data_IF_286156232799
#
_entry.id   IF_286156232799
#
_cell.length_a   1.000
_cell.length_b   1.000
_cell.length_c   1.000
_cell.angle_alpha   90.00
_cell.angle_beta   90.00
_cell.angle_gamma   90.00
#
_symmetry.space_group_name_H-M   'P 1'
#
loop_
_entity.id
_entity.type
_entity.pdbx_description
1 polymer ?
#
# COMPACT_ATOMS: atom_id res chain seq x y z
N UNK A 1 -26.57 -1.49 35.13
CA UNK A 1 -26.56 -2.17 33.86
C UNK A 1 -25.40 -1.07 33.38
N UNK A 2 -24.22 -1.67 32.73
CA UNK A 2 -23.00 -1.10 31.90
C UNK A 2 -23.71 -1.25 30.43
N UNK A 3 -23.82 -0.50 29.77
CA UNK A 3 -24.13 -0.60 28.78
C UNK A 3 -22.71 -0.49 28.24
N UNK A 4 -22.99 -2.23 27.33
CA UNK A 4 -21.65 -2.17 26.32
C UNK A 4 -21.41 -0.98 25.36
N UNK A 5 -20.41 -0.38 25.16
CA UNK A 5 -19.72 0.99 24.40
C UNK A 5 -19.89 -0.56 23.04
N UNK A 6 -20.60 0.17 22.21
CA UNK A 6 -20.58 -0.25 20.79
C UNK A 6 -19.33 -0.63 19.93
N UNK A 7 -18.91 -1.52 19.80
CA UNK A 7 -17.68 -2.02 19.26
C UNK A 7 -17.57 -0.67 18.22
N UNK A 8 -17.15 0.32 18.35
CA UNK A 8 -17.30 1.35 17.12
C UNK A 8 -15.41 0.58 16.41
N UNK A 9 -15.69 0.07 15.40
CA UNK A 9 -14.43 -0.22 14.43
C UNK A 9 -14.02 1.33 13.89
N UNK A 10 -12.90 1.90 14.50
CA UNK A 10 -12.09 2.58 14.33
C UNK A 10 -10.96 2.26 12.45
N UNK A 11 -11.53 3.04 11.75
CA UNK A 11 -10.98 3.17 10.66
C UNK A 11 -10.06 4.10 9.89
N UNK A 12 -9.14 4.16 9.34
CA UNK A 12 -8.87 5.15 8.28
C UNK A 12 -8.27 4.60 7.37
N UNK A 13 -8.28 5.86 6.28
CA UNK A 13 -7.59 5.61 4.86
C UNK A 13 -6.50 6.62 4.26
N UNK A 14 -5.17 5.80 4.39
CA UNK A 14 -4.15 6.76 4.25
C UNK A 14 -3.85 6.15 2.46
N UNK A 15 -2.87 7.79 1.64
CA UNK A 15 -2.17 6.72 0.36
C UNK A 15 -1.05 7.32 0.04
N UNK A 16 -0.63 6.78 -0.82
CA UNK A 16 0.93 7.51 -1.33
C UNK A 16 0.79 7.32 -2.49
N UNK A 17 1.01 8.55 -3.10
CA UNK A 17 0.87 8.64 -4.43
C UNK A 17 2.51 9.12 -5.04
N UNK A 18 2.47 9.36 -6.81
CA UNK A 18 4.02 9.47 -7.13
C UNK A 18 4.91 8.23 -6.30
N UNK A 19 4.63 7.06 -6.36
CA UNK A 19 5.49 6.14 -6.17
C UNK A 19 6.11 5.16 -7.78
N UNK A 20 7.11 4.63 -7.49
CA UNK A 20 8.08 4.14 -8.72
C UNK A 20 7.80 2.98 -8.25
N UNK A 21 7.71 1.47 -8.93
CA UNK A 21 7.87 0.23 -9.04
C UNK A 21 9.58 -0.08 -9.20
N UNK A 22 10.11 -1.07 -8.23
CA UNK A 22 10.91 -0.99 -8.76
C UNK A 22 10.85 -2.95 -9.17
N UNK A 23 11.23 -3.23 -10.32
CA UNK A 23 11.48 -4.73 -10.20
C UNK A 23 12.75 -5.20 -10.67
N UNK A 24 13.04 -6.35 -9.95
CA UNK A 24 14.70 -6.91 -9.80
C UNK A 24 14.13 -8.09 -10.39
N UNK A 25 15.41 -8.75 -11.44
CA UNK A 25 15.81 -9.80 -12.07
C UNK A 25 15.80 -11.43 -11.27
N UNK A 26 16.07 -11.15 -10.02
CA UNK A 26 16.21 -11.94 -8.89
C UNK A 26 16.14 -11.50 -7.71
N UNK A 27 15.51 -12.93 -6.76
CA UNK A 27 14.84 -13.08 -6.04
C UNK A 27 15.80 -11.52 -4.49
N UNK A 28 15.36 -11.00 -3.71
CA UNK A 28 16.17 -9.59 -2.72
C UNK A 28 15.73 -9.18 -1.58
N UNK A 29 16.16 -8.77 -0.86
CA UNK A 29 15.52 -8.50 0.67
C UNK A 29 15.82 -6.86 0.49
N UNK A 30 15.70 -5.78 -0.92
CA UNK A 30 16.05 -4.64 -1.15
C UNK A 30 15.65 -4.01 -0.32
N UNK A 31 14.25 -3.83 0.32
CA UNK A 31 13.75 -3.74 1.53
C UNK A 31 14.65 -3.62 3.25
N UNK A 32 15.39 -4.31 3.36
CA UNK A 32 16.43 -4.64 4.01
C UNK A 32 17.61 -3.18 4.28
N UNK A 33 18.04 -2.87 2.73
CA UNK A 33 18.93 -2.41 2.63
C UNK A 33 18.61 -1.14 2.70
N UNK A 34 17.17 -0.58 1.90
CA UNK A 34 16.29 0.61 1.95
C UNK A 34 15.17 0.68 2.74
N UNK A 35 15.30 0.80 4.08
CA UNK A 35 13.87 0.25 4.96
C UNK A 35 12.72 1.26 4.74
N UNK A 36 12.48 2.36 3.54
CA UNK A 36 11.37 2.94 2.87
C UNK A 36 10.87 2.38 1.83
N UNK A 37 11.35 1.16 1.40
CA UNK A 37 11.16 0.70 -0.22
C UNK A 37 9.83 -0.46 0.70
N UNK A 38 8.58 -0.25 0.56
CA UNK A 38 7.26 -1.35 -0.08
C UNK A 38 7.50 -2.65 -0.12
N UNK A 39 7.53 -3.96 0.29
CA UNK A 39 7.97 -5.03 -0.65
C UNK A 39 6.19 -5.45 -1.02
N UNK A 40 6.50 -5.26 -2.43
CA UNK A 40 5.01 -6.65 -3.11
C UNK A 40 5.17 -7.48 -2.70
N UNK A 41 6.70 -8.48 -3.68
CA UNK A 41 7.00 -9.59 -3.22
C UNK A 41 8.61 -9.50 -3.75
N UNK A 42 8.89 -11.09 -3.51
CA UNK A 42 10.08 -11.70 -3.45
C UNK A 42 11.52 -10.60 -4.34
N UNK A 43 10.84 -10.01 -5.53
CA UNK A 43 11.53 -9.15 -6.70
C UNK A 43 10.56 -7.92 -6.74
N UNK A 44 9.31 -7.55 -6.49
CA UNK A 44 8.99 -6.41 -6.76
C UNK A 44 8.66 -5.67 -5.83
N UNK A 45 9.31 -4.09 -5.28
CA UNK A 45 9.05 -3.31 -4.11
C UNK A 45 8.73 -1.60 -4.90
N UNK A 46 7.87 -0.87 -4.29
CA UNK A 46 7.69 0.25 -4.14
C UNK A 46 8.05 1.45 -3.38
N UNK A 47 8.44 2.33 -3.80
CA UNK A 47 9.85 3.64 -3.09
C UNK A 47 9.26 4.77 -3.92
N UNK A 48 9.07 5.95 -2.96
CA UNK A 48 8.83 7.07 -3.45
C UNK A 48 9.96 7.89 -4.91
N UNK A 49 8.65 8.28 -5.94
CA UNK A 49 9.42 8.93 -6.72
C UNK A 49 10.02 10.36 -6.42
N UNK A 50 11.01 10.57 -5.49
CA UNK A 50 11.18 11.88 -4.92
C UNK A 50 12.83 12.01 -5.38
N UNK A 51 13.46 13.42 -4.74
CA UNK A 51 14.80 13.56 -5.54
C UNK A 51 15.91 12.72 -5.55
N UNK A 52 15.68 11.77 -4.25
CA UNK A 52 16.66 10.36 -3.81
C UNK A 52 16.42 9.51 -4.49
N UNK A 53 15.65 8.89 -5.13
CA UNK A 53 15.19 7.75 -5.90
C UNK A 53 16.16 7.47 -6.50
N UNK A 54 16.97 8.70 -7.72
CA UNK A 54 18.25 8.58 -8.33
C UNK A 54 18.87 7.17 -7.73
N UNK A 55 19.31 8.10 -6.62
CA UNK A 55 20.42 7.28 -5.61
C UNK A 55 20.22 6.50 -4.57
N UNK A 56 19.34 6.02 -4.90
CA UNK A 56 18.83 4.72 -4.32
C UNK A 56 18.59 3.71 -5.30
N UNK A 57 18.40 4.24 -6.59
CA UNK A 57 18.31 3.03 -7.23
C UNK A 57 19.90 2.36 -8.21
N UNK A 58 20.39 3.87 -7.96
CA UNK A 58 22.46 3.19 -8.00
C UNK A 58 22.73 2.45 -6.73
N UNK A 59 22.49 2.68 -5.53
CA UNK A 59 22.63 1.74 -4.52
C UNK A 59 21.90 -0.11 -5.04
N UNK A 60 20.79 -0.15 -5.30
CA UNK A 60 19.89 -1.01 -5.31
C UNK A 60 20.51 -1.81 -6.49
N UNK A 61 21.04 -0.93 -7.40
CA UNK A 61 21.60 -1.86 -8.65
C UNK A 61 23.12 -2.34 -8.70
N UNK A 62 23.98 -1.61 -7.63
CA UNK A 62 25.45 -2.03 -7.34
C UNK A 62 25.00 -3.05 -6.23
N UNK A 63 24.50 -3.32 -5.71
CA UNK A 63 24.30 -4.50 -4.77
C UNK A 63 23.63 -5.66 -5.02
N UNK A 64 22.48 -5.57 -6.13
CA UNK A 64 21.34 -6.56 -6.26
C UNK A 64 21.15 -6.77 -7.82
N UNK A 65 22.35 -6.01 -9.01
CA UNK A 65 22.72 -6.19 -10.05
C UNK A 65 21.04 -5.46 -10.72
N UNK A 66 21.16 -5.77 -12.14
CA UNK A 66 20.12 -4.92 -13.05
C UNK A 66 18.43 -5.12 -12.60
N UNK A 67 18.11 -3.72 -12.39
CA UNK A 67 16.36 -3.55 -12.27
C UNK A 67 15.84 -2.98 -13.24
N UNK A 68 14.47 -3.27 -13.14
CA UNK A 68 13.40 -2.53 -13.98
C UNK A 68 12.97 -1.31 -13.01
N UNK A 69 12.57 0.17 -13.14
CA UNK A 69 11.88 1.25 -12.85
C UNK A 69 10.61 1.92 -13.57
N UNK A 70 9.51 1.42 -13.12
CA UNK A 70 8.17 2.02 -13.79
C UNK A 70 7.86 3.54 -12.54
N UNK A 71 7.18 4.11 -13.40
CA UNK A 71 6.76 5.14 -12.42
C UNK A 71 4.85 5.40 -12.42
N UNK A 72 4.17 6.02 -11.98
CA UNK A 72 2.89 6.26 -11.73
C UNK A 72 2.30 4.67 -11.18
N UNK A 73 2.94 4.74 -9.98
CA UNK A 73 1.88 3.88 -9.14
C UNK A 73 1.79 4.52 -7.91
N UNK A 74 1.03 3.98 -6.94
CA UNK A 74 0.46 4.56 -6.15
C UNK A 74 0.06 3.34 -4.50
N UNK A 75 0.27 3.57 -3.88
CA UNK A 75 -0.47 2.56 -2.69
C UNK A 75 -2.02 3.25 -2.04
N UNK A 76 -2.49 2.61 -1.42
CA UNK A 76 -3.86 2.77 -0.42
C UNK A 76 -3.57 1.96 0.26
N UNK A 77 -3.95 2.01 2.02
CA UNK A 77 -3.88 1.48 3.24
C UNK A 77 -4.50 1.61 4.04
N UNK A 78 -5.66 0.83 4.02
CA UNK A 78 -6.92 0.97 5.15
C UNK A 78 -6.36 0.59 6.33
N UNK A 79 -6.85 0.99 6.64
CA UNK A 79 -6.00 0.95 8.60
C UNK A 79 -7.36 0.51 9.62
N UNK A 80 -7.58 -0.80 9.98
CA UNK A 80 -8.15 -0.76 10.93
C UNK A 80 -7.47 -0.29 12.56
N UNK A 81 -8.02 -0.25 13.45
CA UNK A 81 -7.68 -0.73 15.10
C UNK A 81 -8.17 -2.10 15.81
N UNK A 82 -8.69 -3.12 15.12
CA UNK A 82 -8.34 -4.32 14.98
C UNK A 82 -8.27 -5.26 13.68
N UNK A 83 -8.54 -6.44 13.64
CA UNK A 83 -7.68 -7.36 12.84
C UNK A 83 -8.82 -6.80 11.72
N UNK A 84 -8.11 -6.70 10.19
CA UNK A 84 -8.52 -6.02 9.10
C UNK A 84 -9.49 -7.23 8.42
N UNK A 85 -10.80 -6.92 8.05
CA UNK A 85 -12.24 -7.76 7.75
C UNK A 85 -11.54 -8.33 6.36
N UNK A 86 -12.71 -8.81 5.67
CA UNK A 86 -11.97 -9.26 4.55
C UNK A 86 -11.89 -8.09 3.03
N UNK A 87 -10.82 -8.09 2.09
CA UNK A 87 -10.73 -7.32 1.76
C UNK A 87 -11.39 -6.83 0.31
N UNK A 88 -12.21 -5.86 0.26
CA UNK A 88 -12.55 -5.60 -1.33
C UNK A 88 -11.75 -5.40 -2.54
N UNK A 89 -11.75 -6.00 -3.73
CA UNK A 89 -10.50 -5.47 -4.42
C UNK A 89 -11.40 -4.54 -6.05
N UNK A 90 -11.11 -3.40 -5.53
CA UNK A 90 -11.51 -2.03 -6.36
C UNK A 90 -10.72 -2.32 -8.07
N UNK A 91 -11.27 -1.59 -8.91
CA UNK A 91 -10.64 -2.39 -10.71
C UNK A 91 -9.16 -1.65 -10.24
N UNK A 92 -8.42 -2.56 -10.88
CA UNK A 92 -6.74 -2.52 -11.19
C UNK A 92 -6.40 -2.53 -9.79
N UNK A 93 -6.18 -3.09 -8.83
CA UNK A 93 -5.63 -3.53 -7.63
C UNK A 93 -5.07 -4.54 -7.29
N UNK A 94 -4.09 -4.58 -6.87
CA UNK A 94 -2.88 -5.84 -6.09
C UNK A 94 -2.92 -5.47 -4.53
N UNK A 95 -3.18 -6.46 -3.90
CA UNK A 95 -3.23 -6.74 -2.42
C UNK A 95 -1.49 -7.17 -1.86
N UNK A 96 -1.29 -6.22 -1.26
CA UNK A 96 0.55 -6.61 -0.94
C UNK A 96 0.56 -6.81 0.36
N UNK A 97 1.52 -7.43 0.73
CA UNK A 97 1.76 -7.85 2.48
C UNK A 97 1.74 -6.38 3.26
N UNK A 98 1.23 -7.21 4.34
CA UNK A 98 0.68 -5.59 5.15
C UNK A 98 0.55 -6.24 6.72
N UNK A 99 0.62 -5.77 7.39
CA UNK A 99 0.38 -6.27 8.76
C UNK A 99 -1.21 -6.54 9.68
N UNK A 100 -1.72 -7.72 9.89
CA UNK A 100 -3.07 -8.48 10.36
C UNK A 100 -3.82 -7.14 10.41
N UNK A 101 -3.97 -5.77 10.61
CA UNK A 101 -4.78 -4.39 11.07
C UNK A 101 -4.73 -3.73 9.65
N UNK A 102 -4.40 -4.22 7.93
CA UNK A 102 -4.11 -3.12 7.52
C UNK A 102 -4.06 -3.79 6.25
N UNK A 103 -5.10 -3.75 5.49
CA UNK A 103 -5.20 -3.87 4.16
C UNK A 103 -4.48 -2.93 3.22
N UNK A 104 -3.33 -3.48 2.27
CA UNK A 104 -2.56 -2.34 1.54
C UNK A 104 -2.69 -2.83 0.02
N UNK A 105 -3.41 -1.75 -0.84
CA UNK A 105 -3.80 -2.12 -2.19
C UNK A 105 -2.21 -1.02 -2.85
N UNK A 106 -2.17 -2.00 -3.75
CA UNK A 106 -0.84 -1.28 -5.02
C UNK A 106 -1.95 -0.89 -6.41
N UNK A 107 -1.58 -0.03 -6.79
CA UNK A 107 -2.49 0.26 -8.07
C UNK A 107 -1.21 1.55 -9.03
N UNK A 108 -1.91 1.64 -10.28
CA UNK A 108 -1.41 2.66 -11.57
C UNK A 108 -2.53 4.17 -10.36
N UNK A 109 -1.45 5.00 -10.82
CA UNK A 109 -1.93 6.28 -10.15
C UNK A 109 -3.44 6.99 -10.67
N UNK A 110 -3.50 6.42 -12.13
CA UNK A 110 -4.71 6.54 -12.81
C UNK A 110 -5.61 6.54 -12.06
N UNK A 111 -5.93 5.46 -11.11
CA UNK A 111 -6.72 4.58 -10.45
C UNK A 111 -7.58 5.13 -9.09
N UNK A 112 -6.50 6.05 -8.84
CA UNK A 112 -6.18 6.69 -7.11
C UNK A 112 -7.57 7.23 -6.90
N UNK A 113 -8.04 8.16 -8.04
CA UNK A 113 -8.95 8.45 -6.73
C UNK A 113 -10.01 7.74 -6.51
N UNK A 114 -10.23 6.79 -8.24
CA UNK A 114 -11.72 6.23 -7.96
C UNK A 114 -11.91 5.29 -6.83
N UNK A 115 -11.05 4.46 -6.61
CA UNK A 115 -10.09 3.42 -5.85
C UNK A 115 -10.78 4.11 -4.47
N UNK A 116 -9.96 5.04 -3.89
CA UNK A 116 -9.74 5.96 -2.93
C UNK A 116 -11.66 6.30 -2.82
N UNK A 117 -12.80 6.70 -3.62
CA UNK A 117 -13.80 6.84 -3.22
C UNK A 117 -14.58 5.50 -3.00
N UNK A 118 -14.03 4.16 -3.67
CA UNK A 118 -15.01 3.18 -3.59
C UNK A 118 -14.33 2.07 -1.82
N UNK A 119 -13.25 2.68 -1.84
CA UNK A 119 -12.71 1.87 -0.48
C UNK A 119 -13.64 2.54 0.91
N UNK A 120 -13.34 3.84 0.25
CA UNK A 120 -13.89 5.02 1.60
C UNK A 120 -15.38 4.69 1.80
N UNK A 121 -16.33 4.41 0.57
CA UNK A 121 -18.09 4.25 0.59
C UNK A 121 -17.96 2.67 1.18
N UNK A 122 -17.18 1.80 1.25
CA UNK A 122 -17.31 0.34 1.97
C UNK A 122 -16.74 1.04 3.37
N UNK A 123 -15.51 1.01 3.41
CA UNK A 123 -15.01 0.84 4.92
C UNK A 123 -15.36 2.12 6.17
N UNK A 124 -15.79 3.03 5.37
CA UNK A 124 -15.85 4.38 6.81
C UNK A 124 -17.24 4.95 6.51
N UNK A 125 -18.09 5.00 5.14
CA UNK A 125 -19.20 5.45 5.19
C UNK A 125 -20.01 4.77 5.58
N UNK A 126 -19.97 2.94 5.02
CA UNK A 126 -21.43 2.73 5.35
C UNK A 126 -21.20 1.99 7.13
N UNK A 127 -20.37 2.15 7.72
CA UNK A 127 -20.39 2.57 9.37
C UNK A 127 -20.40 3.72 9.92
N UNK A 128 -20.98 4.37 9.25
CA UNK A 128 -21.86 5.47 9.60
C UNK A 128 -23.07 5.64 9.31
N UNK A 129 -23.69 4.80 8.69
CA UNK A 129 -25.03 4.35 8.64
C UNK A 129 -25.74 3.64 9.37
N UNK A 130 -24.87 2.90 10.25
CA UNK A 130 -25.48 1.84 11.54
C UNK A 130 -25.55 2.54 12.68
N UNK A 131 -25.51 3.96 12.93
CA UNK A 131 -25.45 4.59 14.13
C UNK A 131 -26.89 5.49 14.08
#
# INVERSE_FOLDING_TARGET
HGTAAEDSLQVALAHRDEMSLLVFEAETDADKLVPEMIRVDEYRFVLKNDVYLGIRVKELQNKYGALRKENGWATISVVFDKSAPESISPLETEIIPSSKNVICYLLKEDYLTSSLRILYGHYISALSTQT
#
